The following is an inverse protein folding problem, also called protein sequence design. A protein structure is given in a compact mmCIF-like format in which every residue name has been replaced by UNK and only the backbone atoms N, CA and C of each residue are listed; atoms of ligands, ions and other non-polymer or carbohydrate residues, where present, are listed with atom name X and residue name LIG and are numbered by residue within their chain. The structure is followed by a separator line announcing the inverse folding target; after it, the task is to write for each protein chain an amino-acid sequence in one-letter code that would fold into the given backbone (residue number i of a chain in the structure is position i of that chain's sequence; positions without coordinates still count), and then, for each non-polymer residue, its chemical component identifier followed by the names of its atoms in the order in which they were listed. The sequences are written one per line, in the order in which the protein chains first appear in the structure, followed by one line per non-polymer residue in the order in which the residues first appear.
data_IF_684028129412
#
_entry.id   IF_684028129412
#
_cell.length_a   1.000
_cell.length_b   1.000
_cell.length_c   1.000
_cell.angle_alpha   90.00
_cell.angle_beta   90.00
_cell.angle_gamma   90.00
#
_symmetry.space_group_name_H-M   'P 1'
#
loop_
_entity.id
_entity.type
_entity.pdbx_description
1 polymer ?
#
# COMPACT_ATOMS: atom_id res chain seq x y z
N UNK A 1 -18.20 -12.94 -8.28
CA UNK A 1 -19.08 -12.27 -9.12
C UNK A 1 -18.79 -11.68 -10.37
N UNK A 2 -18.22 -12.57 -11.67
CA UNK A 2 -17.65 -12.49 -12.89
C UNK A 2 -18.91 -11.46 -13.23
N UNK A 3 -18.91 -9.76 -13.42
CA UNK A 3 -19.88 -8.85 -14.30
C UNK A 3 -20.56 -9.87 -15.39
N UNK A 4 -21.16 -10.62 -15.73
CA UNK A 4 -21.68 -11.11 -16.84
C UNK A 4 -21.63 -10.28 -18.11
N UNK A 5 -22.06 -10.33 -19.44
CA UNK A 5 -22.32 -10.04 -20.75
C UNK A 5 -23.55 -9.32 -20.38
N UNK A 6 -24.46 -9.82 -19.41
CA UNK A 6 -26.03 -8.98 -18.86
C UNK A 6 -25.53 -7.60 -18.48
N UNK A 7 -24.82 -7.02 -17.22
CA UNK A 7 -24.89 -5.98 -17.41
C UNK A 7 -24.67 -5.23 -18.12
N UNK A 8 -23.44 -5.12 -18.98
CA UNK A 8 -22.83 -4.68 -20.30
C UNK A 8 -24.19 -4.48 -21.01
N UNK A 9 -24.67 -5.24 -20.70
CA UNK A 9 -26.03 -5.35 -22.24
C UNK A 9 -27.37 -4.92 -21.71
N UNK A 10 -27.22 -4.76 -20.22
CA UNK A 10 -28.57 -3.43 -19.38
C UNK A 10 -27.61 -2.45 -19.47
N UNK A 11 -26.57 -1.87 -19.72
CA UNK A 11 -26.40 -0.61 -19.34
C UNK A 11 -26.24 -0.28 -20.71
N UNK A 12 -25.79 -0.86 -22.26
CA UNK A 12 -26.17 -0.24 -23.81
C UNK A 12 -27.56 -0.33 -23.97
N UNK A 13 -28.57 -1.24 -23.44
CA UNK A 13 -30.20 -1.00 -23.68
C UNK A 13 -30.32 0.64 -22.79
N UNK A 14 -29.65 0.14 -21.91
CA UNK A 14 -30.06 1.89 -21.23
C UNK A 14 -29.54 3.07 -21.79
N UNK A 15 -28.77 3.03 -22.20
CA UNK A 15 -27.98 4.15 -23.22
C UNK A 15 -28.77 4.39 -24.33
N UNK A 16 -29.48 2.82 -25.27
CA UNK A 16 -30.35 3.39 -26.38
C UNK A 16 -31.47 3.70 -26.07
N UNK A 17 -31.83 3.10 -24.79
CA UNK A 17 -33.39 3.94 -23.99
C UNK A 17 -33.39 5.64 -23.77
N UNK A 18 -31.73 6.08 -23.65
CA UNK A 18 -32.10 7.54 -23.33
C UNK A 18 -31.60 8.65 -24.20
N UNK A 19 -30.89 7.70 -25.22
CA UNK A 19 -30.72 8.60 -27.01
C UNK A 19 -32.16 8.50 -27.79
N UNK A 20 -33.04 7.51 -27.69
CA UNK A 20 -34.06 7.62 -28.19
C UNK A 20 -35.69 8.24 -27.45
N UNK A 21 -35.01 8.34 -26.01
CA UNK A 21 -35.97 9.02 -25.11
C UNK A 21 -35.65 10.63 -25.46
N UNK A 22 -34.50 10.56 -25.78
CA UNK A 22 -33.81 12.13 -26.04
C UNK A 22 -34.51 12.99 -26.90
N UNK A 23 -34.61 12.17 -28.60
CA UNK A 23 -35.00 11.77 -29.50
C UNK A 23 -36.52 12.47 -29.77
N UNK A 24 -37.29 11.73 -28.70
CA UNK A 24 -38.68 11.89 -28.95
C UNK A 24 -38.43 12.68 -28.12
N UNK A 25 -38.12 13.40 -26.64
CA UNK A 25 -38.63 14.54 -26.13
C UNK A 25 -38.46 15.65 -26.63
N UNK A 26 -36.71 16.00 -27.66
CA UNK A 26 -36.91 17.18 -28.62
C UNK A 26 -37.79 17.19 -29.95
N UNK A 27 -38.34 16.12 -30.42
CA UNK A 27 -39.13 15.95 -31.26
C UNK A 27 -40.94 16.57 -31.29
N UNK A 28 -41.15 16.22 -29.78
CA UNK A 28 -42.41 16.69 -28.92
C UNK A 28 -42.28 18.40 -28.64
N UNK A 29 -41.16 18.78 -28.66
CA UNK A 29 -40.77 20.33 -28.35
C UNK A 29 -40.49 21.02 -29.36
N UNK A 30 -40.88 20.60 -30.76
CA UNK A 30 -40.76 21.56 -32.13
C UNK A 30 -39.60 21.64 -32.43
N UNK A 31 -38.31 20.43 -32.27
CA UNK A 31 -36.65 20.52 -32.27
C UNK A 31 -36.20 22.20 -31.69
N UNK A 32 -36.45 22.00 -30.94
CA UNK A 32 -35.78 23.86 -29.75
C UNK A 32 -34.39 23.02 -29.35
N UNK A 33 -33.60 23.62 -29.80
CA UNK A 33 -32.22 23.16 -29.43
C UNK A 33 -31.77 23.47 -28.28
N UNK A 34 -32.55 24.58 -27.54
CA UNK A 34 -32.35 24.44 -25.72
C UNK A 34 -32.82 23.26 -25.14
N UNK A 35 -34.19 22.97 -25.53
CA UNK A 35 -34.42 21.76 -24.73
C UNK A 35 -33.34 20.39 -25.00
N UNK A 36 -32.85 20.25 -26.18
CA UNK A 36 -32.27 19.06 -26.82
C UNK A 36 -30.66 19.34 -25.77
N UNK A 37 -30.44 20.33 -25.99
CA UNK A 37 -28.86 20.25 -25.14
C UNK A 37 -29.11 20.73 -23.84
N UNK A 38 -30.03 21.13 -23.14
CA UNK A 38 -30.08 20.62 -22.04
C UNK A 38 -30.36 19.35 -21.57
N UNK A 39 -31.40 18.55 -21.88
CA UNK A 39 -31.49 16.81 -21.61
C UNK A 39 -30.22 16.22 -22.26
N UNK A 40 -29.26 16.83 -23.13
CA UNK A 40 -28.55 15.96 -23.46
C UNK A 40 -27.57 16.18 -22.33
N UNK A 41 -26.84 17.34 -22.04
CA UNK A 41 -26.27 17.96 -20.80
C UNK A 41 -26.45 17.16 -19.58
N UNK A 42 -27.60 16.67 -19.55
CA UNK A 42 -28.55 16.33 -18.35
C UNK A 42 -28.28 14.81 -18.28
N UNK A 43 -28.35 14.22 -19.63
CA UNK A 43 -27.84 12.79 -19.63
C UNK A 43 -26.27 12.52 -19.31
N UNK A 44 -25.93 13.48 -20.06
CA UNK A 44 -24.35 13.45 -19.92
C UNK A 44 -23.50 13.30 -18.49
N UNK A 45 -23.90 14.15 -17.99
CA UNK A 45 -23.59 14.30 -16.45
C UNK A 45 -24.03 13.26 -15.83
N UNK A 46 -24.99 13.00 -16.02
CA UNK A 46 -26.07 11.86 -14.98
C UNK A 46 -25.22 10.48 -15.37
N UNK A 47 -24.69 10.35 -16.36
CA UNK A 47 -24.24 8.78 -16.63
C UNK A 47 -22.36 9.06 -16.66
N UNK A 48 -21.93 10.60 -16.48
CA UNK A 48 -20.66 10.41 -15.76
C UNK A 48 -20.59 10.46 -14.44
N UNK A 49 -21.92 10.96 -13.97
CA UNK A 49 -21.54 10.32 -11.81
C UNK A 49 -21.74 9.34 -11.69
N UNK A 50 -22.75 8.16 -12.84
CA UNK A 50 -23.38 6.89 -12.84
C UNK A 50 -22.21 6.27 -12.76
N UNK A 51 -21.39 6.51 -13.68
CA UNK A 51 -20.65 5.43 -14.29
C UNK A 51 -18.85 5.62 -13.50
N UNK A 52 -18.73 6.75 -13.00
CA UNK A 52 -18.16 6.86 -11.79
C UNK A 52 -17.79 5.96 -10.38
N UNK A 53 -19.36 6.30 -9.82
CA UNK A 53 -19.72 5.11 -9.00
C UNK A 53 -19.64 3.45 -9.27
N UNK A 54 -19.80 3.42 -10.44
CA UNK A 54 -19.84 2.14 -10.67
C UNK A 54 -18.63 1.57 -11.09
N UNK A 55 -17.48 2.72 -11.51
CA UNK A 55 -16.35 1.81 -11.70
C UNK A 55 -15.89 2.04 -9.87
N UNK A 56 -15.86 2.66 -9.54
CA UNK A 56 -15.60 3.00 -8.06
C UNK A 56 -15.67 1.64 -7.75
N UNK A 57 -16.92 1.15 -7.19
CA UNK A 57 -17.60 -0.44 -6.93
C UNK A 57 -16.79 -1.56 -7.62
N UNK A 58 -16.88 -1.32 -8.44
CA UNK A 58 -16.33 -2.05 -9.52
C UNK A 58 -15.00 -2.90 -9.02
N UNK A 59 -13.90 -1.84 -9.13
CA UNK A 59 -12.54 -1.67 -8.31
C UNK A 59 -12.44 -2.43 -7.25
N UNK A 60 -13.31 -1.93 -5.81
CA UNK A 60 -13.55 -2.06 -4.77
C UNK A 60 -13.57 -3.98 -4.82
N UNK A 61 -14.64 -4.49 -6.01
CA UNK A 61 -15.14 -6.01 -5.70
C UNK A 61 -14.54 -6.86 -6.55
N UNK A 62 -13.49 -5.88 -7.46
CA UNK A 62 -12.69 -6.93 -7.82
C UNK A 62 -11.42 -7.34 -6.80
N UNK A 63 -10.69 -6.12 -6.41
CA UNK A 63 -9.88 -6.42 -5.33
C UNK A 63 -8.73 -6.09 -5.96
N UNK A 64 -7.72 -6.28 -5.25
CA UNK A 64 -6.21 -5.88 -5.89
C UNK A 64 -5.65 -6.62 -6.77
N UNK A 65 -5.00 -6.09 -8.05
CA UNK A 65 -4.28 -6.57 -9.04
C UNK A 65 -3.22 -6.04 -9.66
N UNK A 66 -2.65 -6.69 -10.46
CA UNK A 66 -1.84 -6.21 -11.21
C UNK A 66 -2.27 -4.36 -11.84
N UNK A 67 -3.10 -4.67 -12.06
CA UNK A 67 -3.83 -3.43 -13.11
C UNK A 67 -4.98 -3.07 -12.63
N UNK A 68 -5.44 -4.12 -11.38
CA UNK A 68 -6.50 -2.71 -10.40
C UNK A 68 -6.02 -2.16 -9.34
N UNK A 69 -6.46 -1.25 -8.79
CA UNK A 69 -5.98 -0.36 -7.76
C UNK A 69 -7.68 -0.40 -7.11
N UNK A 70 -8.33 -0.88 -6.33
CA UNK A 70 -9.59 -0.99 -5.41
C UNK A 70 -9.68 0.84 -5.15
N UNK A 71 -10.70 1.37 -5.32
CA UNK A 71 -11.03 2.72 -5.15
C UNK A 71 -11.14 3.15 -3.21
N UNK A 72 -9.99 4.41 -3.36
CA UNK A 72 -9.97 4.78 -1.76
C UNK A 72 -9.78 6.36 -1.93
N UNK A 73 -10.16 7.14 -1.25
CA UNK A 73 -10.15 8.64 -1.36
C UNK A 73 -9.21 8.83 -0.48
N UNK A 74 -8.67 8.03 0.57
CA UNK A 74 -7.30 8.41 1.61
C UNK A 74 -6.46 9.11 0.85
N UNK A 75 -5.83 8.79 -0.30
CA UNK A 75 -4.53 9.18 -0.98
C UNK A 75 -4.72 10.97 -1.23
N UNK A 76 -6.16 11.09 -1.67
CA UNK A 76 -6.59 11.85 -1.94
C UNK A 76 -6.90 13.46 -0.82
N UNK A 77 -7.77 12.61 0.28
CA UNK A 77 -7.58 13.19 1.46
C UNK A 77 -6.43 13.47 2.58
N UNK A 78 -5.54 12.46 2.31
CA UNK A 78 -3.98 12.38 3.41
C UNK A 78 -3.40 13.86 2.90
N UNK A 79 -3.42 14.21 1.65
CA UNK A 79 -2.81 15.37 1.44
C UNK A 79 -3.63 16.19 0.96
N UNK A 80 -4.75 16.65 1.14
CA UNK A 80 -5.68 17.81 1.58
C UNK A 80 -5.47 19.18 2.12
N UNK A 81 -4.60 20.35 0.93
CA UNK A 81 -4.05 21.46 1.53
C UNK A 81 -5.04 22.53 1.81
N UNK A 82 -6.36 22.38 1.12
CA UNK A 82 -7.78 23.56 1.33
C UNK A 82 -8.27 23.47 3.07
N UNK A 83 -9.33 24.34 3.06
CA UNK A 83 -10.04 25.12 3.98
C UNK A 83 -10.74 23.67 4.73
N UNK A 84 -11.22 22.59 3.94
CA UNK A 84 -11.91 21.20 4.77
C UNK A 84 -10.35 20.12 5.02
N UNK A 85 -9.47 20.18 4.23
CA UNK A 85 -8.46 19.52 4.57
C UNK A 85 -7.87 18.68 5.47
N UNK A 86 -7.72 19.61 6.97
CA UNK A 86 -7.53 18.89 8.14
C UNK A 86 -8.19 18.10 8.47
N UNK A 87 -9.72 18.65 8.09
CA UNK A 87 -10.96 18.05 9.11
C UNK A 87 -10.80 16.59 7.98
N UNK A 88 -10.84 16.48 6.91
CA UNK A 88 -10.55 15.06 6.03
C UNK A 88 -9.80 14.09 5.78
N UNK A 89 -8.46 14.88 6.34
CA UNK A 89 -7.31 14.06 6.94
C UNK A 89 -7.27 13.14 8.12
N UNK A 90 -8.61 13.78 9.27
CA UNK A 90 -8.09 13.22 10.72
C UNK A 90 -9.92 12.19 10.32
N UNK A 91 -10.58 11.90 9.58
CA UNK A 91 -11.26 11.02 9.45
C UNK A 91 -10.78 9.76 8.68
N UNK A 92 -9.87 9.88 7.92
CA UNK A 92 -9.15 8.79 7.40
C UNK A 92 -8.19 8.12 8.06
N UNK A 93 -7.00 9.04 8.95
CA UNK A 93 -5.88 8.73 10.12
C UNK A 93 -5.74 10.36 10.13
N UNK A 94 -5.61 10.66 11.61
CA UNK A 94 -4.79 11.56 12.12
C UNK A 94 -3.55 11.45 11.79
N UNK A 95 -2.42 12.09 11.00
CA UNK A 95 -1.18 11.57 11.42
C UNK A 95 -0.46 11.95 12.14
N UNK A 96 -0.55 12.95 13.04
CA UNK A 96 -0.31 13.70 14.20
C UNK A 96 -0.40 12.84 15.36
N UNK A 97 -1.93 12.55 15.34
CA UNK A 97 -2.14 11.44 16.44
C UNK A 97 -1.39 9.69 16.34
N UNK A 98 -1.06 9.42 15.32
CA UNK A 98 -0.32 8.42 14.99
C UNK A 98 1.00 8.52 15.63
N UNK A 99 1.71 9.95 15.22
CA UNK A 99 2.75 10.25 15.16
C UNK A 99 3.13 10.51 16.96
N UNK A 100 1.91 10.65 17.45
CA UNK A 100 2.60 10.72 18.79
C UNK A 100 2.11 10.00 19.65
N UNK A 101 0.98 8.88 19.13
CA UNK A 101 1.10 7.30 19.87
C UNK A 101 2.10 6.72 19.37
N UNK A 102 3.15 6.37 18.28
CA UNK A 102 3.41 5.70 18.14
C UNK A 102 5.02 5.82 17.62
N UNK A 103 5.12 7.52 17.51
CA UNK A 103 6.65 7.77 16.90
C UNK A 103 7.32 8.47 18.06
N UNK A 104 6.90 9.20 19.03
CA UNK A 104 7.29 9.98 19.94
C UNK A 104 7.63 8.87 21.14
N UNK A 105 8.83 9.16 21.54
CA UNK A 105 9.45 8.72 22.84
C UNK A 105 8.42 8.65 23.93
N UNK A 106 7.64 7.99 24.91
CA UNK A 106 7.37 8.02 26.35
C UNK A 106 7.99 8.31 26.86
N UNK A 107 9.52 8.53 26.88
CA UNK A 107 10.85 8.78 28.61
C UNK A 107 11.65 9.41 27.52
N UNK A 108 12.13 10.55 28.16
CA UNK A 108 13.38 11.25 27.46
C UNK A 108 14.75 10.39 28.26
N UNK A 109 15.50 9.58 27.20
CA UNK A 109 16.63 8.72 27.90
C UNK A 109 17.32 9.17 26.37
N UNK A 110 18.51 9.23 26.43
CA UNK A 110 19.19 9.41 25.10
C UNK A 110 19.24 8.22 24.86
N UNK A 111 19.99 8.23 23.30
CA UNK A 111 19.99 7.05 22.44
C UNK A 111 21.21 5.61 23.11
N UNK A 112 22.22 6.48 23.62
CA UNK A 112 23.41 5.96 24.34
C UNK A 112 23.05 5.30 25.24
N UNK A 113 22.04 5.29 26.47
CA UNK A 113 21.71 5.13 27.41
C UNK A 113 20.47 3.68 27.24
N UNK A 114 19.94 4.39 26.40
CA UNK A 114 18.84 3.03 25.88
C UNK A 114 19.82 2.16 25.95
N UNK A 115 20.79 2.19 24.83
CA UNK A 115 21.10 1.17 23.86
C UNK A 115 22.06 0.12 25.24
N UNK A 116 22.02 0.59 26.07
CA UNK A 116 22.90 -0.24 27.30
C UNK A 116 21.78 -0.89 28.41
N UNK A 117 20.50 -0.38 28.11
CA UNK A 117 19.29 -1.14 28.89
C UNK A 117 19.07 -2.74 28.44
N UNK A 118 18.22 -3.46 29.27
CA UNK A 118 18.16 -4.83 28.87
C UNK A 118 17.29 -4.69 27.98
N UNK A 119 16.98 -5.98 26.96
CA UNK A 119 16.07 -6.12 26.30
C UNK A 119 14.36 -6.31 26.44
N UNK A 120 14.09 -6.31 28.06
CA UNK A 120 13.09 -6.60 28.98
C UNK A 120 12.75 -5.13 28.74
N UNK A 121 13.55 -4.27 29.21
CA UNK A 121 13.43 -2.85 29.75
C UNK A 121 13.62 -1.95 27.96
N UNK A 122 13.63 -2.15 27.58
CA UNK A 122 13.77 -1.65 25.82
C UNK A 122 12.25 -2.06 25.68
N UNK A 123 12.09 -3.39 25.83
CA UNK A 123 10.69 -3.78 25.40
C UNK A 123 9.58 -2.80 25.87
N UNK A 124 9.49 -2.64 27.35
CA UNK A 124 8.63 -1.94 28.24
C UNK A 124 8.58 -0.28 27.84
N UNK A 125 9.80 -0.09 27.08
CA UNK A 125 9.83 1.28 26.17
C UNK A 125 9.18 1.76 24.94
N UNK A 126 8.51 0.61 24.60
CA UNK A 126 8.22 0.63 23.02
C UNK A 126 6.89 1.72 23.72
N UNK A 127 6.06 2.22 22.44
CA UNK A 127 4.82 3.32 22.73
C UNK A 127 3.37 2.23 22.79
N UNK A 128 2.94 2.68 23.47
CA UNK A 128 1.41 1.64 24.53
C UNK A 128 0.78 1.09 22.99
N UNK A 129 0.28 2.43 21.86
CA UNK A 129 -0.45 2.11 20.75
C UNK A 129 0.20 0.69 20.12
N UNK A 130 1.49 0.42 19.98
CA UNK A 130 2.65 -0.43 19.23
C UNK A 130 2.72 -1.92 19.99
N UNK A 131 2.39 -1.56 21.23
CA UNK A 131 3.13 -2.66 22.12
C UNK A 131 1.47 -3.64 22.07
N UNK A 132 0.37 -2.78 22.04
CA UNK A 132 -0.76 -3.59 22.43
C UNK A 132 -1.17 -4.39 20.92
N UNK A 133 -0.89 -3.54 19.65
CA UNK A 133 -0.73 -4.36 18.38
C UNK A 133 0.25 -6.15 18.32
N UNK A 134 1.22 -5.94 18.97
CA UNK A 134 1.68 -6.92 19.00
C UNK A 134 1.04 -7.98 20.60
N UNK A 135 0.40 -7.65 21.14
CA UNK A 135 0.21 -8.29 22.48
C UNK A 135 -0.89 -8.98 22.36
N UNK A 136 -1.25 -9.53 20.93
CA UNK A 136 -2.78 -10.29 20.38
C UNK A 136 -2.56 -11.62 20.45
N UNK A 137 -3.66 -12.03 20.97
CA UNK A 137 -3.41 -13.61 20.46
C UNK A 137 -2.95 -14.12 19.03
N UNK A 138 -3.88 -13.67 18.22
CA UNK A 138 -3.78 -13.67 16.69
C UNK A 138 -2.00 -13.82 16.56
N UNK A 139 -1.08 -12.54 17.16
CA UNK A 139 0.19 -12.23 16.73
C UNK A 139 1.17 -13.74 17.46
N UNK A 140 0.20 -14.00 18.44
CA UNK A 140 1.00 -14.61 19.81
C UNK A 140 1.12 -16.38 18.85
N UNK A 141 -0.15 -17.02 18.30
CA UNK A 141 -0.36 -17.64 17.33
C UNK A 141 0.87 -17.92 16.29
N UNK A 142 0.78 -16.91 15.24
CA UNK A 142 1.32 -16.61 14.24
C UNK A 142 2.38 -17.04 14.61
N UNK A 143 3.30 -16.14 15.76
CA UNK A 143 4.61 -16.48 16.18
C UNK A 143 5.05 -17.76 16.10
N UNK A 144 4.05 -18.54 16.98
CA UNK A 144 4.46 -19.98 17.31
C UNK A 144 3.94 -21.32 15.75
N UNK A 145 3.12 -20.59 15.24
CA UNK A 145 3.32 -21.15 13.79
C UNK A 145 4.20 -20.89 13.12
N UNK A 146 5.34 -19.48 12.95
CA UNK A 146 6.61 -18.96 12.49
C UNK A 146 7.53 -19.94 12.69
N UNK A 147 7.69 -20.31 13.94
CA UNK A 147 8.53 -20.87 14.74
C UNK A 147 8.79 -22.43 14.37
N UNK A 148 7.46 -23.57 14.25
CA UNK A 148 7.69 -24.62 13.82
C UNK A 148 8.26 -24.73 12.55
N UNK A 149 7.87 -23.61 11.12
CA UNK A 149 7.33 -23.85 10.00
C UNK A 149 9.26 -23.18 9.74
N UNK A 150 9.75 -22.57 10.29
CA UNK A 150 10.94 -22.30 10.13
C UNK A 150 12.11 -23.36 10.83
N UNK A 151 11.34 -23.80 11.81
CA UNK A 151 12.19 -25.08 12.35
C UNK A 151 12.26 -26.71 11.39
N UNK A 152 11.13 -26.47 10.53
CA UNK A 152 10.60 -27.75 10.10
C UNK A 152 11.37 -27.10 8.44
N UNK A 153 11.61 -25.79 7.74
CA UNK A 153 12.45 -25.63 6.69
C UNK A 153 13.85 -25.75 7.21
N UNK A 154 14.38 -25.76 8.26
CA UNK A 154 15.31 -25.42 8.49
C UNK A 154 16.11 -27.17 8.79
N UNK A 155 15.36 -27.74 8.94
CA UNK A 155 15.71 -29.59 8.47
C UNK A 155 15.42 -29.80 7.87
N UNK A 156 14.43 -29.54 6.76
CA UNK A 156 14.69 -30.09 5.23
C UNK A 156 15.81 -29.35 4.49
N UNK A 157 16.44 -28.09 4.62
CA UNK A 157 17.50 -27.84 4.27
C UNK A 157 18.53 -28.33 4.69
N UNK A 158 18.59 -28.57 5.66
CA UNK A 158 20.01 -29.23 6.53
C UNK A 158 19.78 -30.62 5.20
N UNK A 159 18.86 -31.33 5.08
CA UNK A 159 19.08 -32.57 4.55
C UNK A 159 19.71 -32.43 2.84
N UNK A 160 18.47 -31.05 2.18
CA UNK A 160 19.03 -30.37 1.15
C UNK A 160 21.05 -30.35 1.07
N UNK A 161 21.11 -29.74 1.93
CA UNK A 161 22.59 -29.33 1.91
C UNK A 161 23.53 -30.80 1.81
N UNK A 162 23.31 -31.38 3.12
CA UNK A 162 24.01 -32.50 3.24
C UNK A 162 23.79 -33.44 1.77
N UNK A 163 22.35 -33.85 0.99
CA UNK A 163 22.65 -34.55 -0.11
C UNK A 163 23.57 -33.64 -1.46
N UNK A 164 23.61 -32.45 -1.38
CA UNK A 164 24.79 -31.08 -1.93
C UNK A 164 25.78 -31.58 -1.92
N UNK A 165 26.35 -31.81 -0.48
CA UNK A 165 27.60 -31.92 -0.18
C UNK A 165 28.10 -33.35 -0.25
N UNK A 166 27.28 -34.13 -0.28
CA UNK A 166 27.39 -35.55 -0.66
C UNK A 166 27.85 -35.78 -2.09
N UNK A 167 27.26 -35.33 -2.95
CA UNK A 167 27.15 -35.11 -4.49
C UNK A 167 28.50 -34.21 -4.69
N UNK A 168 28.56 -33.50 -4.09
CA UNK A 168 30.15 -32.38 -4.39
C UNK A 168 31.18 -33.85 -3.77
N UNK A 169 31.21 -34.37 -2.58
CA UNK A 169 32.18 -34.89 -2.34
C UNK A 169 32.37 -36.69 -3.53
N UNK A 170 31.49 -36.83 -3.77
CA UNK A 170 31.19 -38.05 -4.94
C UNK A 170 32.61 -37.99 -5.85
N UNK A 171 31.92 -36.43 -6.74
CA UNK A 171 32.50 -35.67 -7.67
C UNK A 171 33.98 -35.70 -7.03
N UNK A 172 34.17 -35.03 -6.21
CA UNK A 172 35.60 -35.06 -6.01
C UNK A 172 36.51 -36.31 -5.74
N UNK A 173 35.88 -37.25 -4.79
CA UNK A 173 36.76 -38.80 -4.86
C UNK A 173 36.93 -39.12 -6.53
N UNK A 174 35.82 -38.90 -7.55
CA UNK A 174 35.93 -39.70 -8.63
C UNK A 174 36.86 -38.92 -9.40
N UNK A 175 36.68 -37.89 -9.45
CA UNK A 175 38.44 -37.11 -10.07
C UNK A 175 39.69 -36.92 -8.97
N UNK A 176 39.77 -37.58 -7.82
CA UNK A 176 40.88 -37.78 -7.37
C UNK A 176 41.51 -39.55 -7.78
N UNK A 177 40.83 -39.89 -7.68
CA UNK A 177 40.96 -41.08 -8.59
C UNK A 177 41.09 -41.60 -9.67
N UNK A 178 40.70 -40.61 -10.58
CA UNK A 178 40.92 -40.51 -12.14
C UNK A 178 42.48 -39.75 -12.12
N UNK A 179 42.47 -38.50 -11.35
CA UNK A 179 43.97 -37.95 -11.34
C UNK A 179 44.95 -39.16 -10.80
N UNK A 180 44.90 -40.07 -9.96
CA UNK A 180 45.53 -40.94 -9.73
C UNK A 180 45.86 -42.36 -11.03
N UNK A 181 44.72 -42.52 -11.87
CA UNK A 181 44.74 -43.45 -12.81
C UNK A 181 45.80 -42.56 -14.20
N UNK A 182 45.64 -41.31 -14.01
CA UNK A 182 46.20 -40.88 -15.38
C UNK A 182 47.86 -40.63 -14.98
N UNK A 183 48.26 -40.73 -13.44
CA UNK A 183 49.28 -40.42 -13.44
C UNK A 183 49.96 -41.87 -14.00
N UNK A 184 49.77 -42.97 -14.09
CA UNK A 184 50.22 -44.63 -13.94
C UNK A 184 50.62 -44.66 -15.50
N UNK A 185 50.48 -43.74 -16.13
CA UNK A 185 50.44 -44.38 -17.66
C UNK A 185 52.43 -44.52 -17.83
N UNK A 186 52.34 -45.77 -17.71
CA UNK A 186 53.30 -46.61 -19.08
C UNK A 186 55.13 -45.89 -19.03
N UNK A 187 55.75 -46.88 -18.32
CA UNK A 187 57.28 -47.08 -19.72
C UNK A 187 57.39 -48.23 -20.15
N UNK A 188 57.41 -48.78 -21.33
CA UNK A 188 57.67 -49.80 -22.00
C UNK A 188 59.33 -50.36 -22.12
N UNK A 189 59.72 -51.15 -21.34
CA UNK A 189 61.21 -50.77 -21.19
C UNK A 189 61.51 -53.05 -20.57
N UNK A 190 62.40 -53.81 -21.87
CA UNK A 190 62.24 -55.09 -21.06
C UNK A 190 63.34 -55.48 -19.75
N UNK A 191 63.93 -55.02 -18.65
CA UNK A 191 64.51 -55.22 -18.17
C UNK A 191 64.23 -55.59 -16.66
N UNK A 192 64.82 -56.69 -15.97
CA UNK A 192 64.30 -56.80 -14.41
C UNK A 192 64.43 -55.64 -13.71
N UNK A 193 64.91 -54.77 -13.31
CA UNK A 193 64.71 -53.33 -12.88
C UNK A 193 63.13 -52.67 -12.94
N UNK A 194 63.03 -52.76 -14.58
CA UNK A 194 61.51 -52.20 -14.88
C UNK A 194 60.53 -53.13 -13.98
N UNK A 195 60.80 -54.43 -13.94
CA UNK A 195 59.82 -55.12 -12.74
C UNK A 195 59.58 -55.14 -11.09
N UNK A 196 61.10 -54.85 -10.88
CA UNK A 196 60.74 -54.25 -9.40
C UNK A 196 60.18 -52.43 -9.24
N UNK A 197 60.03 -52.02 -10.10
CA UNK A 197 59.67 -50.63 -10.03
C UNK A 197 58.38 -50.42 -10.22
N UNK A 198 57.50 -51.67 -11.41
CA UNK A 198 56.56 -51.80 -11.51
C UNK A 198 55.26 -51.98 -10.32
N UNK A 199 55.99 -52.88 -9.56
CA UNK A 199 55.86 -53.54 -8.32
C UNK A 199 55.46 -52.92 -7.24
N UNK A 200 56.62 -51.94 -7.49
CA UNK A 200 56.72 -50.75 -6.05
C UNK A 200 55.79 -49.41 -6.29
N UNK A 201 55.51 -49.31 -7.75
CA UNK A 201 54.77 -48.17 -7.94
C UNK A 201 53.05 -48.54 -8.27
N UNK A 202 52.80 -49.71 -8.20
CA UNK A 202 51.36 -50.26 -8.32
C UNK A 202 51.01 -50.66 -6.79
N UNK A 203 51.78 -50.94 -6.05
CA UNK A 203 51.66 -50.53 -4.22
C UNK A 203 51.77 -49.44 -3.86
N UNK A 204 52.22 -48.27 -4.21
CA UNK A 204 52.26 -46.85 -4.18
C UNK A 204 50.55 -46.47 -4.94
N UNK A 205 50.27 -46.64 -5.81
CA UNK A 205 49.06 -46.23 -6.34
C UNK A 205 47.86 -46.80 -5.37
N UNK A 206 47.51 -48.06 -5.46
CA UNK A 206 46.47 -48.74 -4.09
C UNK A 206 46.50 -48.10 -3.03
N UNK A 207 47.87 -47.60 -2.53
CA UNK A 207 47.94 -46.84 -0.90
C UNK A 207 47.67 -45.84 -0.65
N UNK A 208 47.76 -44.76 -2.03
CA UNK A 208 47.20 -43.25 -2.64
C UNK A 208 45.63 -43.55 -2.52
N UNK A 209 45.07 -44.70 -3.31
CA UNK A 209 43.89 -44.82 -4.25
C UNK A 209 43.10 -45.01 -2.40
N UNK A 210 43.25 -46.39 -1.47
CA UNK A 210 43.11 -46.03 -0.22
C UNK A 210 42.98 -45.30 0.65
N UNK A 211 43.68 -44.39 0.57
CA UNK A 211 44.42 -42.99 1.15
C UNK A 211 42.16 -41.61 0.84
N UNK A 212 42.43 -42.09 -0.26
CA UNK A 212 41.33 -40.95 -0.76
C UNK A 212 39.98 -41.30 -0.90
N UNK A 213 40.15 -42.85 -0.94
CA UNK A 213 38.67 -43.43 0.27
C UNK A 213 38.58 -43.43 1.36
N UNK A 214 39.33 -43.19 1.88
CA UNK A 214 39.33 -42.98 3.58
C UNK A 214 38.84 -41.70 3.81
N UNK A 215 39.74 -41.03 3.45
CA UNK A 215 39.49 -39.65 3.42
C UNK A 215 37.94 -38.51 3.00
N UNK A 216 37.43 -39.54 2.30
CA UNK A 216 36.10 -39.30 1.16
C UNK A 216 34.90 -39.76 2.43
N UNK A 217 35.18 -41.26 2.76
CA UNK A 217 34.10 -41.65 3.80
C UNK A 217 34.60 -40.85 5.08
N UNK A 218 35.18 -40.22 5.82
CA UNK A 218 35.69 -39.71 6.90
C UNK A 218 35.21 -38.33 6.34
N UNK A 219 34.55 -37.57 5.20
CA UNK A 219 34.22 -36.43 4.48
C UNK A 219 32.51 -36.60 4.71
N UNK A 220 32.01 -37.92 3.92
CA UNK A 220 30.82 -37.89 4.16
C UNK A 220 30.40 -38.30 5.18
N UNK A 221 30.96 -38.78 6.71
CA UNK A 221 30.49 -39.12 7.98
C UNK A 221 30.34 -37.77 8.72
N UNK A 222 31.45 -36.31 8.22
CA UNK A 222 30.77 -35.31 9.26
C UNK A 222 30.09 -34.44 8.21
N UNK A 223 29.56 -35.08 7.29
CA UNK A 223 28.15 -34.09 6.13
C UNK A 223 27.15 -34.84 7.34
N UNK A 224 27.09 -36.18 6.86
CA UNK A 224 25.90 -36.68 7.99
C UNK A 224 25.69 -36.42 9.14
N UNK A 225 27.11 -35.96 10.12
CA UNK A 225 26.62 -35.79 11.28
C UNK A 225 26.63 -34.58 11.68
N UNK A 226 26.82 -33.54 11.31
CA UNK A 226 26.50 -32.22 10.91
C UNK A 226 25.52 -31.97 10.34
N UNK A 227 24.82 -32.51 9.48
CA UNK A 227 23.33 -32.76 9.15
C UNK A 227 22.12 -33.23 10.27
N UNK A 228 22.43 -34.00 10.67
CA UNK A 228 22.38 -35.05 12.13
C UNK A 228 21.88 -34.03 12.89
N UNK A 229 22.98 -33.02 12.98
CA UNK A 229 23.14 -32.74 14.64
C UNK A 229 21.96 -31.06 14.26
N UNK A 230 22.14 -30.64 12.72
CA UNK A 230 21.42 -29.04 12.77
C UNK A 230 19.89 -29.85 12.63
N UNK A 231 19.42 -31.14 11.87
CA UNK A 231 18.07 -31.52 12.36
C UNK A 231 17.85 -31.28 13.99
N UNK A 232 19.05 -32.02 14.84
CA UNK A 232 18.25 -32.25 16.35
C UNK A 232 17.97 -30.62 16.48
N UNK A 233 19.05 -29.79 16.48
CA UNK A 233 18.85 -28.29 16.82
C UNK A 233 16.98 -27.84 16.47
N UNK A 234 17.34 -27.95 14.82
CA UNK A 234 15.85 -27.51 14.47
C UNK A 234 14.64 -28.14 15.70
N UNK A 235 15.07 -29.24 15.05
CA UNK A 235 13.89 -30.05 16.15
C UNK A 235 13.89 -29.60 17.74
N UNK A 236 14.39 -29.57 17.80
CA UNK A 236 14.29 -28.85 19.64
C UNK A 236 14.01 -27.54 20.04
N UNK A 237 14.68 -26.68 18.57
CA UNK A 237 13.70 -25.40 18.53
C UNK A 237 12.19 -25.06 18.17
N UNK A 238 11.75 -26.18 17.48
CA UNK A 238 10.86 -26.52 17.02
C UNK A 238 9.84 -26.69 18.27
N UNK A 239 10.20 -27.64 19.10
CA UNK A 239 9.11 -28.16 20.42
C UNK A 239 9.02 -27.04 21.62
N UNK A 240 10.61 -25.95 21.62
CA UNK A 240 10.50 -24.69 22.42
C UNK A 240 9.67 -23.52 22.39
N UNK A 241 8.36 -23.96 20.87
CA UNK A 241 7.93 -23.29 20.33
C UNK A 241 7.16 -21.65 21.66
N UNK A 242 6.34 -22.48 22.53
CA UNK A 242 5.82 -21.93 23.44
C UNK A 242 6.32 -20.62 24.16
N UNK A 243 7.84 -21.36 24.40
CA UNK A 243 8.88 -20.57 25.51
C UNK A 243 9.37 -19.34 24.30
N UNK A 244 9.63 -19.75 23.28
CA UNK A 244 10.73 -18.91 22.31
C UNK A 244 9.86 -17.59 21.71
N UNK A 245 8.03 -17.88 21.43
CA UNK A 245 7.11 -16.97 21.10
C UNK A 245 7.30 -15.68 21.61
N UNK A 246 7.20 -15.75 23.13
CA UNK A 246 6.74 -14.79 24.08
C UNK A 246 8.49 -13.33 23.92
N UNK A 247 9.65 -14.38 23.64
CA UNK A 247 10.90 -14.16 23.42
C UNK A 247 11.09 -12.63 22.06
N UNK A 248 10.34 -13.72 20.88
CA UNK A 248 10.58 -12.81 19.38
C UNK A 248 9.45 -11.70 19.70
N UNK A 249 8.81 -11.85 20.60
CA UNK A 249 7.27 -10.89 20.32
C UNK A 249 7.89 -9.54 21.03
N UNK A 250 9.07 -9.95 22.49
CA UNK A 250 9.52 -9.09 23.56
C UNK A 250 10.42 -8.15 22.47
N UNK A 251 11.62 -8.60 21.53
CA UNK A 251 12.86 -8.73 21.09
C UNK A 251 12.39 -7.40 19.94
N UNK A 252 11.36 -7.92 19.27
CA UNK A 252 10.24 -7.13 18.26
C UNK A 252 10.14 -5.81 18.85
N UNK A 253 9.24 -5.61 20.17
CA UNK A 253 8.98 -4.27 20.74
C UNK A 253 10.39 -4.01 20.94
N UNK A 254 11.35 -4.47 21.76
CA UNK A 254 12.68 -4.03 21.35
C UNK A 254 12.95 -3.28 20.43
N UNK A 255 12.93 -3.81 19.55
CA UNK A 255 13.27 -3.14 18.44
C UNK A 255 12.60 -2.20 17.74
N UNK A 256 11.44 -1.64 17.87
CA UNK A 256 10.44 -0.55 17.69
C UNK A 256 11.17 0.18 18.70
N UNK A 257 11.34 -0.16 19.62
CA UNK A 257 11.55 1.41 20.93
C UNK A 257 12.97 1.67 20.17
N UNK A 258 13.98 0.22 20.01
CA UNK A 258 15.67 0.97 19.62
C UNK A 258 15.35 1.84 18.35
N UNK A 259 14.40 1.56 17.15
CA UNK A 259 13.97 2.51 16.06
C UNK A 259 13.12 4.10 16.86
N UNK A 260 12.39 4.70 17.98
CA UNK A 260 12.09 5.18 18.55
C UNK A 260 12.94 6.16 18.98
N UNK A 261 13.88 5.57 19.86
CA UNK A 261 15.12 5.97 20.78
C UNK A 261 16.21 6.76 19.99
N UNK A 262 15.93 6.54 18.61
CA UNK A 262 17.22 6.90 17.54
C UNK A 262 18.37 5.89 17.33
N UNK A 263 18.44 4.85 17.94
CA UNK A 263 19.56 3.61 18.36
C UNK A 263 19.61 2.64 17.05
N UNK A 264 18.47 2.33 16.49
CA UNK A 264 18.35 1.70 15.37
C UNK A 264 18.10 2.79 14.06
N UNK A 265 18.33 2.38 12.96
CA UNK A 265 17.46 3.17 11.70
C UNK A 265 16.71 1.86 10.77
N UNK A 266 15.71 2.25 10.40
CA UNK A 266 14.47 1.22 9.69
C UNK A 266 14.48 2.11 8.34
N UNK A 267 14.45 1.16 7.45
CA UNK A 267 14.46 1.26 5.89
C UNK A 267 12.92 2.35 5.55
N UNK A 268 13.16 3.16 5.57
CA UNK A 268 12.35 3.87 4.53
C UNK A 268 12.44 4.11 3.26
N UNK A 269 11.23 4.03 2.88
CA UNK A 269 10.92 4.34 1.28
C UNK A 269 11.19 6.06 0.82
N UNK A 270 11.79 6.47 0.51
CA UNK A 270 11.97 7.82 -0.06
C UNK A 270 11.59 8.17 -1.36
N UNK A 271 10.61 8.90 -1.58
CA UNK A 271 10.48 9.25 -2.86
C UNK A 271 11.56 9.68 -3.89
N UNK A 272 11.66 9.18 -4.93
CA UNK A 272 13.03 8.97 -5.95
C UNK A 272 13.62 8.30 -5.88
N UNK A 273 14.07 7.80 -4.49
CA UNK A 273 15.63 6.90 -4.28
C UNK A 273 15.02 5.37 -4.34
N UNK A 274 16.04 5.07 -5.35
CA UNK A 274 15.89 3.19 -5.06
C UNK A 274 16.37 2.69 -3.93
N UNK A 275 15.88 1.77 -3.08
CA UNK A 275 15.75 0.90 -1.99
C UNK A 275 16.00 1.70 -0.48
N UNK A 276 15.32 0.85 0.48
CA UNK A 276 15.36 1.94 1.71
C UNK A 276 16.72 2.24 1.83
N UNK A 277 15.78 4.11 2.54
CA UNK A 277 17.02 4.63 3.02
C UNK A 277 17.26 4.55 4.63
N UNK A 278 17.79 4.40 5.42
CA UNK A 278 18.02 3.59 6.86
C UNK A 278 17.74 5.14 7.82
N UNK A 279 16.53 5.29 8.16
CA UNK A 279 16.39 6.39 9.13
C UNK A 279 15.83 5.91 10.45
N UNK A 280 16.04 6.54 11.28
CA UNK A 280 15.64 6.94 12.77
C UNK A 280 14.61 7.61 13.24
N UNK A 281 13.37 7.42 13.73
CA UNK A 281 12.32 8.31 14.54
C UNK A 281 12.76 9.89 14.95
N UNK A 282 14.18 9.81 15.78
CA UNK A 282 13.95 11.54 15.82
C UNK A 282 14.58 12.03 14.82
N UNK A 283 15.61 11.39 13.87
CA UNK A 283 16.06 12.56 12.69
C UNK A 283 14.89 12.73 11.92
N UNK A 284 13.36 11.69 11.87
CA UNK A 284 12.32 11.93 11.04
C UNK A 284 11.64 13.15 11.73
N UNK A 285 11.35 13.39 12.84
CA UNK A 285 10.84 14.31 14.35
C UNK A 285 11.31 15.65 13.63
N UNK A 286 13.10 15.83 13.84
CA UNK A 286 14.21 16.87 13.46
C UNK A 286 13.48 17.58 11.86
N UNK A 287 13.53 16.91 10.91
CA UNK A 287 13.14 16.69 9.52
C UNK A 287 11.50 17.37 9.52
N UNK A 288 10.70 17.31 9.98
CA UNK A 288 9.73 17.66 10.38
C UNK A 288 9.70 18.85 10.97
N UNK A 289 10.52 19.25 12.00
CA UNK A 289 10.40 20.60 13.01
C UNK A 289 11.14 21.79 12.01
N UNK A 290 11.66 21.22 11.26
CA UNK A 290 13.17 22.17 10.25
C UNK A 290 11.89 22.65 8.79
N UNK A 291 11.27 21.48 8.23
CA UNK A 291 9.98 21.89 7.85
C UNK A 291 9.11 22.93 7.86
N UNK A 292 8.20 23.02 9.66
CA UNK A 292 7.32 23.39 10.10
C UNK A 292 8.20 25.10 10.06
N UNK A 293 9.75 25.02 10.78
CA UNK A 293 10.37 26.33 11.22
C UNK A 293 10.73 27.03 9.76
N UNK A 294 10.77 26.50 8.46
CA UNK A 294 10.63 26.88 7.44
C UNK A 294 9.44 27.66 6.47
N UNK A 295 8.72 26.73 7.16
CA UNK A 295 6.99 27.41 6.66
C UNK A 295 6.77 28.66 7.54
N UNK A 296 6.75 28.64 8.93
CA UNK A 296 6.30 29.83 9.11
C UNK A 296 7.31 30.78 8.95
N UNK A 297 8.56 30.67 8.81
CA UNK A 297 9.47 31.74 8.21
C UNK A 297 9.28 32.51 6.90
N UNK A 298 8.62 31.28 6.43
CA UNK A 298 8.18 31.75 4.57
C UNK A 298 7.07 32.53 4.63
N UNK A 299 6.15 32.23 5.80
CA UNK A 299 5.09 32.80 5.92
C UNK A 299 5.01 34.15 6.64
N UNK A 300 5.78 34.28 7.38
CA UNK A 300 5.76 35.45 8.52
C UNK A 300 5.93 37.00 7.43
N UNK A 301 6.60 37.37 6.58
CA UNK A 301 6.64 38.56 5.79
C UNK A 301 5.22 38.44 4.65
N UNK A 302 4.81 36.98 4.30
CA UNK A 302 3.10 37.22 3.75
C UNK A 302 2.14 38.13 5.02
N UNK A 303 2.46 37.89 5.96
CA UNK A 303 1.68 38.50 7.17
C UNK A 303 1.72 39.94 7.37
N UNK A 304 2.87 40.79 7.10
CA UNK A 304 3.06 41.76 7.18
C UNK A 304 2.86 42.80 6.01
N UNK A 305 2.36 42.03 4.69
CA UNK A 305 2.17 42.36 4.10
C UNK A 305 3.20 42.54 2.72
N UNK A 306 4.59 42.07 2.57
CA UNK A 306 5.43 42.04 1.81
C UNK A 306 5.72 40.38 0.95
N UNK A 307 5.88 40.64 0.10
CA UNK A 307 5.80 39.42 -0.80
C UNK A 307 4.34 38.65 -1.35
N UNK A 308 3.03 39.68 -1.37
CA UNK A 308 2.16 39.09 -2.05
C UNK A 308 2.31 39.10 -3.51
N UNK A 309 3.54 39.55 -4.35
CA UNK A 309 3.35 39.07 -5.67
C UNK A 309 2.78 37.54 -6.12
N UNK A 310 2.31 37.44 -6.98
CA UNK A 310 2.53 35.67 -7.86
C UNK A 310 3.77 35.04 -8.44
N UNK A 311 4.65 35.41 -7.04
CA UNK A 311 6.04 34.98 -8.23
C UNK A 311 6.44 33.55 -7.22
N UNK A 312 7.81 33.36 -6.94
CA UNK A 312 8.64 32.25 -6.68
C UNK A 312 8.20 31.47 -4.82
N UNK A 313 7.90 33.24 -4.28
CA UNK A 313 7.90 32.91 -2.65
C UNK A 313 6.32 31.86 -2.30
N UNK A 314 4.91 32.53 -3.43
CA UNK A 314 4.00 31.77 -2.84
C UNK A 314 3.95 30.39 -3.55
N UNK A 315 5.12 29.75 -4.63
CA UNK A 315 5.44 28.64 -5.00
C UNK A 315 5.94 28.03 -3.76
N UNK A 316 6.99 28.41 -3.38
CA UNK A 316 7.84 27.96 -2.01
C UNK A 316 6.41 27.68 -1.16
N UNK A 317 6.09 28.05 -0.35
CA UNK A 317 5.15 28.20 0.54
C UNK A 317 4.00 26.82 0.23
N UNK A 318 3.54 27.05 -0.62
CA UNK A 318 2.55 25.81 -1.54
C UNK A 318 3.36 24.43 -1.26
N UNK A 319 4.90 24.62 -1.67
CA UNK A 319 5.77 23.44 -1.62
C UNK A 319 5.86 22.99 -0.40
N UNK A 320 6.38 23.87 0.82
CA UNK A 320 6.33 24.00 1.71
C UNK A 320 5.62 22.95 2.66
N UNK A 321 4.10 23.56 2.27
CA UNK A 321 3.19 23.20 2.82
C UNK A 321 2.86 21.79 2.39
N UNK A 322 2.75 21.60 1.40
CA UNK A 322 2.91 19.83 0.51
C UNK A 322 3.92 19.09 1.38
N UNK A 323 4.90 19.04 1.45
CA UNK A 323 6.14 18.86 2.30
C UNK A 323 5.19 18.21 3.08
N UNK A 324 5.19 19.20 3.87
CA UNK A 324 5.36 18.72 5.70
C UNK A 324 3.86 18.03 5.93
N UNK A 325 2.49 18.17 5.11
CA UNK A 325 2.13 17.37 4.96
C UNK A 325 1.91 16.46 4.64
N UNK A 326 2.86 15.59 3.47
CA UNK A 326 3.34 14.59 2.68
C UNK A 326 4.29 13.67 3.73
N UNK A 327 5.04 14.79 4.49
CA UNK A 327 6.09 14.26 5.30
C UNK A 327 5.20 13.65 6.60
N UNK A 328 4.31 14.21 7.01
CA UNK A 328 3.61 13.52 8.24
C UNK A 328 2.73 12.78 7.94
N UNK A 329 2.41 12.61 6.79
CA UNK A 329 1.35 11.37 6.28
C UNK A 329 2.22 10.20 6.31
N UNK A 330 3.68 10.43 5.28
CA UNK A 330 4.46 9.67 4.86
C UNK A 330 5.28 8.84 6.67
N UNK A 331 5.37 9.56 7.89
CA UNK A 331 6.07 9.25 9.07
C UNK A 331 5.05 8.19 9.75
N UNK A 332 3.73 8.39 9.80
CA UNK A 332 2.91 7.48 10.29
C UNK A 332 2.54 6.41 9.45
N UNK A 333 2.69 6.69 7.88
CA UNK A 333 2.94 5.13 7.22
C UNK A 333 3.80 4.77 7.28
N UNK A 334 5.05 5.00 7.72
CA UNK A 334 6.40 4.03 7.79
C UNK A 334 6.08 3.21 9.49
N UNK A 335 5.82 4.05 10.00
CA UNK A 335 5.41 3.77 11.70
C UNK A 335 4.75 2.18 11.97
N UNK A 336 3.66 2.14 10.85
CA UNK A 336 2.65 1.12 11.01
C UNK A 336 3.03 -0.06 9.53
N UNK A 337 4.03 0.33 8.99
CA UNK A 337 4.72 -0.61 7.98
C UNK A 337 5.77 -1.31 8.72
N UNK A 338 6.77 -0.64 9.21
CA UNK A 338 7.83 -0.94 10.32
C UNK A 338 7.24 -2.00 11.54
N UNK A 339 5.76 -1.54 12.10
CA UNK A 339 5.58 -2.40 12.94
C UNK A 339 5.13 -3.67 12.52
N UNK A 340 3.93 -3.95 11.35
CA UNK A 340 3.72 -4.74 10.50
C UNK A 340 4.96 -5.45 9.72
N UNK A 341 6.36 -4.95 9.10
CA UNK A 341 7.24 -6.06 9.33
C UNK A 341 7.91 -6.44 10.27
N UNK A 342 7.80 -5.63 11.22
CA UNK A 342 8.50 -6.73 12.57
C UNK A 342 7.81 -7.98 12.60
N UNK A 343 5.87 -7.84 12.60
CA UNK A 343 4.97 -8.75 12.93
C UNK A 343 5.40 -10.07 11.93
N UNK A 344 5.74 -9.44 10.34
CA UNK A 344 6.12 -10.24 9.57
C UNK A 344 7.29 -11.11 9.54
N UNK A 345 7.89 -10.65 10.21
CA UNK A 345 9.58 -11.11 10.44
C UNK A 345 9.26 -12.13 11.74
N UNK A 346 8.76 -11.98 12.60
CA UNK A 346 8.31 -12.58 13.90
C UNK A 346 7.85 -14.23 13.27
N UNK A 347 7.03 -14.21 13.00
CA UNK A 347 5.74 -14.92 11.97
C UNK A 347 5.87 -15.91 10.67
N UNK A 348 7.54 -16.06 10.45
CA UNK A 348 8.10 -16.23 9.56
C UNK A 348 7.52 -16.02 7.95
N UNK A 349 7.35 -14.74 7.87
CA UNK A 349 6.53 -14.31 6.48
C UNK A 349 5.35 -14.23 5.95
N UNK A 350 4.84 -14.60 7.61
CA UNK A 350 3.09 -14.56 7.45
C UNK A 350 2.70 -13.03 7.63
N UNK A 351 1.64 -12.20 7.28
CA UNK A 351 1.33 -11.83 7.25
C UNK A 351 -0.02 -11.69 8.26
N UNK A 352 0.22 -10.97 9.17
CA UNK A 352 -0.71 -10.99 10.46
C UNK A 352 -1.13 -10.12 10.05
N UNK A 353 -2.78 -9.78 9.18
CA UNK A 353 -3.85 -8.82 9.25
C UNK A 353 -4.90 -8.87 10.60
N UNK A 354 -3.89 -7.91 11.28
CA UNK A 354 -5.37 -7.69 13.09
C UNK A 354 -6.62 -7.08 12.11
N UNK A 355 -7.59 -7.58 12.28
CA UNK A 355 -8.73 -7.05 11.90
C UNK A 355 -8.80 -5.26 12.22
N UNK A 356 -8.12 -4.30 11.08
CA UNK A 356 -8.53 -3.15 11.82
C UNK A 356 -10.04 -2.40 11.32
N UNK A 357 -10.88 -2.13 12.68
CA UNK A 357 -12.07 -1.45 12.62
C UNK A 357 -11.28 -0.15 11.20
N UNK A 358 -12.85 -0.15 9.87
CA UNK A 358 -12.83 0.33 9.13
C UNK A 358 -12.66 1.60 9.81
N UNK A 359 -11.51 2.91 8.98
CA UNK A 359 -11.52 4.32 9.12
C UNK A 359 -13.13 4.72 9.38
N UNK A 360 -13.15 5.70 9.79
CA UNK A 360 -14.63 6.75 10.11
C UNK A 360 -14.54 7.20 7.63
N UNK A 361 -13.31 7.25 7.30
CA UNK A 361 -12.51 7.87 6.03
C UNK A 361 -13.11 6.52 5.08
N UNK A 362 -12.81 4.98 5.31
CA UNK A 362 -13.10 3.91 4.60
C UNK A 362 -14.77 3.75 4.25
N UNK A 363 -15.86 4.05 5.67
CA UNK A 363 -16.86 4.24 5.69
C UNK A 363 -17.28 5.52 4.38
N UNK A 364 -17.35 6.38 4.72
CA UNK A 364 -17.42 7.44 3.39
C UNK A 364 -16.65 7.35 2.29
N UNK A 365 -16.00 6.05 2.08
CA UNK A 365 -15.42 5.81 0.41
C UNK A 365 -16.57 5.19 -0.22
N UNK A 366 -17.22 4.07 1.06
CA UNK A 366 -18.38 3.62 0.73
C UNK A 366 -20.05 4.23 0.37
N UNK A 367 -19.77 5.44 1.33
CA UNK A 367 -21.24 6.57 1.32
C UNK A 367 -20.97 6.98 -0.26
N UNK A 368 -19.29 7.36 -0.58
CA UNK A 368 -19.23 8.12 -1.78
C UNK A 368 -19.41 7.09 -3.08
N UNK A 369 -19.22 5.88 -2.91
CA UNK A 369 -19.76 5.22 -3.73
C UNK A 369 -20.50 5.12 -4.79
N UNK A 370 -22.01 5.00 -3.78
CA UNK A 370 -23.48 4.48 -3.77
C UNK A 370 -24.18 5.93 -3.70
N UNK A 371 -23.60 7.57 -2.91
CA UNK A 371 -23.81 8.24 -4.07
C UNK A 371 -23.91 8.80 -5.30
N UNK A 372 -22.61 8.74 -5.64
CA UNK A 372 -22.30 8.46 -6.76
C UNK A 372 -23.59 7.89 -8.13
N UNK A 373 -23.89 6.91 -7.68
CA UNK A 373 -24.67 5.76 -7.91
C UNK A 373 -25.91 6.21 -8.35
N UNK A 374 -26.35 6.58 -7.08
CA UNK A 374 -27.75 6.91 -6.12
C UNK A 374 -28.33 8.27 -7.38
N UNK A 375 -27.13 9.39 -7.17
CA UNK A 375 -27.38 11.03 -7.44
C UNK A 375 -26.75 11.01 -8.94
N UNK A 376 -26.39 10.22 -10.03
CA UNK A 376 -26.17 10.22 -11.58
C UNK A 376 -27.38 9.58 -11.89
N UNK A 377 -27.89 8.33 -11.08
CA UNK A 377 -29.34 7.86 -11.89
C UNK A 377 -30.06 8.62 -11.86
N UNK A 378 -30.45 9.12 -10.36
CA UNK A 378 -31.78 10.45 -10.28
C UNK A 378 -31.64 11.69 -11.39
N UNK A 379 -30.14 12.10 -11.42
CA UNK A 379 -29.80 13.05 -12.68
C UNK A 379 -30.31 11.97 -14.11
N UNK A 380 -29.63 11.56 -14.16
CA UNK A 380 -29.52 10.73 -15.55
C UNK A 380 -31.14 10.14 -16.02
N UNK A 381 -31.97 9.29 -15.25
CA UNK A 381 -33.65 9.30 -15.44
C UNK A 381 -34.66 10.07 -15.05
N UNK A 382 -33.95 11.23 -14.55
CA UNK A 382 -34.84 12.71 -14.57
C UNK A 382 -35.70 12.11 -12.96
N UNK A 383 -35.02 11.86 -11.83
CA UNK A 383 -35.93 11.27 -10.77
C UNK A 383 -35.18 12.45 -9.31
N UNK A 384 -36.31 13.41 -9.00
CA UNK A 384 -36.28 14.15 -7.89
C UNK A 384 -35.09 15.13 -8.30
N UNK A 385 -35.36 15.96 -9.34
CA UNK A 385 -33.71 16.12 -10.49
C UNK A 385 -32.92 17.62 -9.48
N UNK A 386 -33.74 18.20 -9.56
CA UNK A 386 -33.37 19.44 -9.15
C UNK A 386 -32.70 19.07 -7.68
N UNK A 387 -33.46 18.47 -7.11
CA UNK A 387 -32.33 17.73 -5.61
C UNK A 387 -31.39 17.00 -5.88
N UNK A 388 -31.37 16.43 -6.74
CA UNK A 388 -30.26 15.61 -7.49
C UNK A 388 -29.15 16.33 -7.57
N UNK A 389 -29.36 17.28 -8.77
CA UNK A 389 -28.66 18.25 -9.12
C UNK A 389 -27.85 19.30 -7.95
N UNK A 390 -28.66 19.72 -6.76
CA UNK A 390 -27.87 19.87 -5.49
C UNK A 390 -27.17 19.43 -4.71
N UNK A 391 -27.31 18.18 -4.59
CA UNK A 391 -26.73 17.46 -4.13
C UNK A 391 -25.44 17.09 -4.59
N UNK A 392 -26.21 16.60 -5.79
CA UNK A 392 -24.08 16.72 -6.64
C UNK A 392 -23.43 17.51 -6.77
N UNK A 393 -24.15 18.77 -6.76
CA UNK A 393 -22.79 20.47 -6.81
C UNK A 393 -22.52 20.47 -5.59
N UNK A 394 -23.13 20.38 -4.18
CA UNK A 394 -22.80 20.05 -2.83
C UNK A 394 -21.50 19.54 -2.69
N UNK A 395 -21.49 18.05 -3.31
CA UNK A 395 -20.54 16.91 -3.50
C UNK A 395 -19.01 17.32 -4.11
N UNK A 396 -19.52 18.11 -5.33
CA UNK A 396 -18.21 18.79 -5.70
C UNK A 396 -18.24 19.85 -5.17
N UNK A 397 -18.34 20.29 -4.56
CA UNK A 397 -17.95 21.90 -4.20
C UNK A 397 -17.26 21.34 -2.22
N UNK A 398 -17.59 20.34 -1.75
CA UNK A 398 -17.06 19.23 -1.04
C UNK A 398 -15.30 18.85 -1.46
N UNK A 399 -15.42 18.32 -2.91
CA UNK A 399 -14.39 17.77 -3.02
C UNK A 399 -13.44 19.42 -3.59
N UNK A 400 -14.00 20.44 -4.18
CA UNK A 400 -13.43 21.59 -4.64
C UNK A 400 -12.72 21.99 -3.40
N UNK A 401 -13.60 22.30 -2.28
CA UNK A 401 -12.77 23.04 -1.12
C UNK A 401 -11.78 22.05 -0.34
N UNK A 402 -11.59 20.95 -0.47
CA UNK A 402 -10.28 19.99 0.03
C UNK A 402 -9.32 19.81 -1.20
N UNK A 403 -9.34 20.46 -2.23
CA UNK A 403 -8.14 20.34 -3.23
C UNK A 403 -8.24 22.01 -3.98
N UNK A 404 -8.60 22.72 -3.41
CA UNK A 404 -9.23 24.29 -4.33
C UNK A 404 -7.37 24.72 -5.72
N UNK A 405 -8.09 24.67 -6.69
CA UNK A 405 -6.91 24.61 -7.61
C UNK A 405 -6.27 26.28 -7.75
N UNK A 406 -6.27 26.59 -7.01
CA UNK A 406 -5.61 28.21 -6.50
C UNK A 406 -3.97 28.02 -6.62
N UNK A 407 -3.18 29.17 -7.53
CA UNK A 407 -1.90 29.02 -7.59
C UNK A 407 -1.12 28.60 -6.77
N UNK A 408 -1.27 28.87 -5.26
CA UNK A 408 -1.00 28.62 -3.73
C UNK A 408 -0.99 27.22 -3.34
N UNK A 409 -1.62 26.44 -4.19
CA UNK A 409 -1.96 24.96 -3.80
C UNK A 409 -1.20 24.54 -4.25
N UNK A 410 -1.14 22.88 -4.29
CA UNK A 410 -0.36 21.86 -4.65
C UNK A 410 -0.92 21.24 -5.36
N UNK A 411 -1.26 20.71 -6.66
CA UNK A 411 -2.05 20.01 -7.53
C UNK A 411 -2.46 18.82 -6.64
N UNK A 412 -4.00 18.38 -6.73
CA UNK A 412 -4.25 16.44 -6.17
C UNK A 412 -3.01 15.44 -6.84
N UNK A 413 -2.66 14.68 -6.72
CA UNK A 413 -2.02 13.38 -7.09
C UNK A 413 -3.10 13.31 -8.42
N UNK A 414 -2.14 12.63 -9.71
CA UNK A 414 -3.12 12.82 -10.77
C UNK A 414 -4.44 13.53 -11.72
N UNK A 415 -3.96 14.73 -11.20
CA UNK A 415 -4.73 15.84 -11.80
C UNK A 415 -4.13 15.69 -13.28
N UNK A 416 -5.12 16.27 -14.46
CA UNK A 416 -5.03 16.07 -15.91
C UNK A 416 -4.76 17.73 -15.94
N UNK A 417 -3.89 18.39 -16.73
CA UNK A 417 -3.36 19.58 -16.83
C UNK A 417 -2.89 20.47 -15.69
N UNK A 418 -2.87 21.84 -15.96
CA UNK A 418 -2.49 22.90 -14.56
C UNK A 418 -3.73 23.80 -14.69
N UNK A 419 -5.00 23.19 -13.91
CA UNK A 419 -5.91 24.34 -13.80
C UNK A 419 -6.06 25.62 -12.85
N UNK A 420 -5.95 26.47 -13.39
CA UNK A 420 -6.24 27.81 -12.59
C UNK A 420 -7.00 28.29 -12.06
N UNK A 421 -7.76 28.36 -11.41
CA UNK A 421 -9.00 28.55 -10.53
C UNK A 421 -10.03 27.70 -10.89
N UNK A 422 -10.26 27.32 -11.87
CA UNK A 422 -11.33 26.81 -12.73
C UNK A 422 -11.03 25.34 -13.00
N UNK A 423 -11.22 23.94 -12.43
CA UNK A 423 -11.16 22.70 -12.76
C UNK A 423 -12.36 22.45 -13.15
N UNK A 424 -12.31 20.48 -13.71
CA UNK A 424 -13.85 20.27 -14.32
C UNK A 424 -14.48 20.04 -13.12
N UNK A 425 -14.44 19.64 -11.66
CA UNK A 425 -15.53 20.21 -10.65
C UNK A 425 -16.24 21.16 -10.78
N UNK A 426 -15.08 22.38 -10.78
CA UNK A 426 -16.32 23.77 -11.07
C UNK A 426 -17.15 23.71 -12.64
N UNK A 427 -16.37 23.27 -13.63
CA UNK A 427 -17.67 23.32 -15.04
C UNK A 427 -18.82 22.63 -14.62
N UNK A 428 -18.53 21.20 -13.78
CA UNK A 428 -19.55 20.57 -13.45
C UNK A 428 -20.35 20.52 -12.69
N UNK A 429 -19.88 21.41 -11.65
CA UNK A 429 -20.99 22.41 -10.79
C UNK A 429 -21.81 23.25 -11.37
N UNK A 430 -21.19 24.15 -12.19
CA UNK A 430 -21.82 25.36 -12.98
C UNK A 430 -22.96 24.27 -14.11
N UNK A 431 -22.70 23.26 -14.63
CA UNK A 431 -23.31 22.64 -15.15
C UNK A 431 -24.75 22.22 -14.33
N UNK A 432 -24.35 21.37 -13.32
CA UNK A 432 -25.74 21.34 -12.59
C UNK A 432 -26.27 22.54 -12.08
N UNK A 433 -26.20 23.08 -11.57
CA UNK A 433 -26.92 24.68 -11.27
C UNK A 433 -27.95 25.39 -12.32
N UNK A 434 -27.13 24.72 -13.39
CA UNK A 434 -27.80 25.58 -14.79
C UNK A 434 -28.68 24.12 -14.72
N UNK A 435 -28.94 22.66 -14.41
CA UNK A 435 -29.84 21.68 -14.79
C UNK A 435 -30.86 22.01 -13.79
N UNK A 436 -30.46 22.53 -12.46
CA UNK A 436 -30.79 22.56 -11.37
C UNK A 436 -32.17 24.14 -11.25
N UNK A 437 -31.91 24.87 -12.64
CA UNK A 437 -32.57 26.04 -12.64
C UNK A 437 -33.80 25.52 -13.34
N UNK A 438 -33.83 24.77 -14.77
CA UNK A 438 -34.40 24.37 -15.48
C UNK A 438 -35.55 22.92 -15.04
N UNK A 439 -36.74 23.03 -15.10
CA UNK A 439 -37.72 21.64 -15.18
C UNK A 439 -37.23 20.47 -16.10
N UNK A 440 -35.78 20.29 -16.02
CA UNK A 440 -35.21 19.20 -17.71
C UNK A 440 -36.20 17.73 -16.82
N UNK A 441 -36.07 17.24 -15.24
CA UNK A 441 -36.93 15.83 -15.58
C UNK A 441 -38.80 16.36 -15.81
N UNK A 442 -39.27 17.08 -16.01
CA UNK A 442 -40.90 17.40 -16.49
C UNK A 442 -40.22 17.12 -17.86
N UNK A 443 -39.81 17.48 -18.31
CA UNK A 443 -39.62 17.30 -20.02
C UNK A 443 -39.51 16.03 -20.50
N UNK A 444 -38.60 15.12 -19.75
CA UNK A 444 -37.91 13.82 -19.99
C UNK A 444 -37.51 13.32 -18.46
N UNK A 445 -38.35 12.61 -18.02
CA UNK A 445 -38.05 12.24 -16.51
C UNK A 445 -39.45 11.82 -15.99
N UNK A 446 -38.45 10.47 -14.81
CA UNK A 446 -39.43 9.72 -13.77
C UNK A 446 -40.70 11.23 -13.20
N UNK A 447 -39.60 12.15 -12.95
CA UNK A 447 -40.28 13.49 -12.49
C UNK A 447 -41.67 13.60 -12.72
N UNK A 448 -41.60 13.94 -14.14
CA UNK A 448 -43.39 14.11 -14.82
C UNK A 448 -44.11 13.19 -14.75
N UNK A 449 -43.87 11.70 -13.94
CA UNK A 449 -44.95 10.68 -13.59
C UNK A 449 -44.87 10.91 -11.97
N UNK A 450 -43.71 11.13 -11.32
CA UNK A 450 -43.70 10.68 -9.54
C UNK A 450 -44.28 12.35 -9.46
N UNK A 451 -43.83 13.46 -9.73
CA UNK A 451 -44.72 14.74 -9.39
C UNK A 451 -46.03 15.20 -9.66
N UNK A 452 -46.42 14.65 -10.92
CA UNK A 452 -47.72 14.76 -11.39
C UNK A 452 -49.02 15.11 -9.96
N UNK A 453 -49.00 13.98 -8.98
CA UNK A 453 -50.21 14.16 -8.31
C UNK A 453 -50.04 15.46 -7.39
N UNK A 454 -48.60 15.57 -6.86
CA UNK A 454 -48.20 16.82 -5.96
C UNK A 454 -48.35 18.68 -6.35
N UNK A 455 -48.01 18.36 -8.02
CA UNK A 455 -48.02 19.77 -8.40
C UNK A 455 -49.51 20.09 -9.31
N UNK A 456 -50.57 20.64 -8.84
CA UNK A 456 -51.41 20.95 -9.34
C UNK A 456 -51.42 22.13 -10.47
N UNK A 457 -51.66 21.90 -12.04
CA UNK A 457 -51.89 22.71 -13.11
C UNK A 457 -52.72 23.74 -12.55
N UNK A 458 -51.82 25.01 -12.63
CA UNK A 458 -52.84 26.60 -12.44
C UNK A 458 -52.59 26.48 -13.74
N UNK A 459 -54.12 26.49 -14.39
CA UNK A 459 -53.79 26.87 -15.78
C UNK A 459 -53.57 28.39 -15.62
N UNK A 460 -53.33 28.75 -16.93
CA UNK A 460 -53.03 29.96 -17.14
C UNK A 460 -54.14 30.55 -17.37
N UNK A 461 -54.56 31.81 -16.82
CA UNK A 461 -55.64 32.85 -17.09
C UNK A 461 -55.51 33.24 -18.34
N UNK A 462 -56.29 32.98 -19.37
CA UNK A 462 -56.34 34.03 -20.64
C UNK A 462 -56.05 35.28 -20.26
N UNK A 463 -55.63 36.08 -21.00
CA UNK A 463 -55.61 37.52 -21.22
C UNK A 463 -56.03 38.32 -20.89
#
# INVERSE_FOLDING_TARGET
MNLTPTLAAVVYAGLIGTVLSLIVATATNRWSPRVFLLLALRLAIGWHFMFEGFHKIHSTYTGPTDTNRPFSSEPYFKVAPGPIGEKMRREFSDPAADIAAKVKAPKEISPAEFKNLSTEQQAAACPEAVAKAFDTDAVLKATEEGIKLEAEQDAKDADKTAEKALKDAKAAEEKALESVRVNSVRWDGPDLWGAVQRGLQARQTEANKAEIKADAEKARKKIQADAEKAKKEAKERGEKFADLAPKRILEAKAAYARWVYGVDAADVTVKFVTGGVPRNAPQRLDYLESLRASLHAAEAPQADGLGNGTGTDVKRIAELRQSLISTEADLARDANTYAADLRKTISAGKIVEIPAEPSRGQLMDKVTMWFLVGVGACVMFGLLTRLACLLACGFLVTTYLAHPPFPWYPLPPGTEGNPVFVNKNVIEALALLVLASYPTGRWLGLDAIVLRPFCKYKPERPA
#
